data_IF_519716789927
#
_entry.id   IF_519716789927
#
_cell.length_a   1.000
_cell.length_b   1.000
_cell.length_c   1.000
_cell.angle_alpha   90.00
_cell.angle_beta   90.00
_cell.angle_gamma   90.00
#
_symmetry.space_group_name_H-M   'P 1'
#
loop_
_entity.id
_entity.type
_entity.pdbx_description
1 polymer ?
#
# COMPACT_ATOMS: atom_id res chain seq x y z
N UNK A 1 15.82 12.04 -25.57
CA UNK A 1 17.32 12.37 -24.43
C UNK A 1 16.78 12.72 -23.35
N UNK A 2 18.35 11.46 -22.60
CA UNK A 2 17.93 11.59 -21.14
C UNK A 2 18.48 13.32 -20.67
N UNK A 3 17.96 13.84 -19.72
CA UNK A 3 18.19 14.83 -19.00
C UNK A 3 19.16 14.63 -17.70
N UNK A 4 20.18 15.08 -18.19
CA UNK A 4 21.70 15.77 -17.05
C UNK A 4 21.02 16.40 -15.94
N UNK A 5 21.60 16.50 -14.74
CA UNK A 5 21.55 17.36 -13.39
C UNK A 5 22.77 17.53 -12.83
N UNK A 6 23.07 18.64 -12.25
CA UNK A 6 24.41 18.95 -11.56
C UNK A 6 24.08 19.19 -10.12
N UNK A 7 24.44 18.46 -9.07
CA UNK A 7 24.28 18.51 -7.78
C UNK A 7 25.45 19.58 -7.21
N UNK A 8 24.71 20.86 -6.91
CA UNK A 8 25.49 21.92 -6.07
C UNK A 8 26.32 21.32 -4.49
N UNK A 9 25.70 20.25 -4.28
CA UNK A 9 26.18 20.16 -2.51
C UNK A 9 25.90 18.72 -2.32
N UNK A 10 25.77 17.45 -3.58
CA UNK A 10 25.65 16.01 -3.03
C UNK A 10 26.47 15.54 -2.03
N UNK A 11 25.41 14.54 -1.38
CA UNK A 11 26.13 13.52 -0.36
C UNK A 11 26.79 12.84 -1.00
N UNK A 12 27.36 11.74 -0.48
CA UNK A 12 27.85 10.43 -1.41
C UNK A 12 27.76 10.02 -2.24
N UNK A 13 28.43 9.39 -3.25
CA UNK A 13 28.06 8.66 -5.10
C UNK A 13 26.89 7.38 -4.05
N UNK A 14 27.32 6.69 -3.15
CA UNK A 14 26.85 5.08 -2.74
C UNK A 14 25.55 5.60 -2.39
N UNK A 15 25.09 6.80 -1.44
CA UNK A 15 24.00 7.32 -0.52
C UNK A 15 23.09 7.43 -2.22
N UNK A 16 23.48 8.18 -2.79
CA UNK A 16 23.24 8.70 -4.27
C UNK A 16 22.23 7.46 -4.98
N UNK A 17 23.42 6.48 -5.25
CA UNK A 17 22.79 5.56 -5.50
C UNK A 17 21.76 4.23 -5.50
N UNK A 18 22.11 4.19 -4.03
CA UNK A 18 21.01 3.16 -3.13
C UNK A 18 19.59 4.29 -3.09
N UNK A 19 19.87 5.04 -2.84
CA UNK A 19 18.47 6.09 -1.80
C UNK A 19 17.76 6.70 -2.93
N UNK A 20 18.27 7.54 -4.49
CA UNK A 20 17.40 8.40 -5.38
C UNK A 20 16.37 7.73 -6.20
N UNK A 21 15.25 8.40 -5.67
CA UNK A 21 14.39 8.06 -6.60
C UNK A 21 14.75 8.77 -8.07
N UNK A 22 14.00 8.45 -9.48
CA UNK A 22 13.66 9.00 -10.73
C UNK A 22 15.23 8.80 -11.56
N UNK A 23 16.39 8.63 -11.08
CA UNK A 23 17.69 8.48 -11.54
C UNK A 23 17.90 7.13 -12.48
N UNK A 24 18.33 7.25 -13.28
CA UNK A 24 18.67 5.82 -13.76
C UNK A 24 20.31 5.91 -13.99
N UNK A 25 21.27 6.63 -13.33
CA UNK A 25 22.48 6.76 -13.20
C UNK A 25 23.23 7.75 -12.57
N UNK A 26 23.99 7.44 -11.62
CA UNK A 26 24.80 8.56 -10.42
C UNK A 26 25.93 8.73 -11.43
N UNK A 27 26.46 9.75 -12.40
CA UNK A 27 27.64 9.58 -12.59
C UNK A 27 27.70 8.44 -13.93
N UNK A 28 28.61 7.45 -13.60
CA UNK A 28 28.65 5.92 -14.59
C UNK A 28 27.61 4.92 -13.90
N UNK A 29 27.21 5.08 -13.08
CA UNK A 29 26.90 3.96 -11.98
C UNK A 29 25.23 3.57 -12.40
N UNK A 30 24.92 2.62 -12.43
CA UNK A 30 23.40 2.60 -12.43
C UNK A 30 22.68 2.66 -10.51
N UNK A 31 21.40 3.34 -10.51
CA UNK A 31 20.93 3.36 -9.44
C UNK A 31 20.16 2.21 -9.09
N UNK A 32 20.41 1.63 -7.88
CA UNK A 32 19.25 0.57 -7.09
C UNK A 32 17.77 0.90 -7.23
N UNK A 33 17.34 2.26 -7.27
CA UNK A 33 15.93 2.13 -7.74
C UNK A 33 15.71 1.64 -9.53
N UNK A 34 16.79 1.89 -10.01
CA UNK A 34 16.47 1.63 -11.65
C UNK A 34 16.56 0.12 -11.65
N UNK A 35 17.80 -0.99 -10.74
CA UNK A 35 17.47 -2.58 -10.98
C UNK A 35 16.42 -2.51 -10.39
N UNK A 36 15.75 -2.35 -9.39
CA UNK A 36 14.81 -2.58 -8.69
C UNK A 36 13.61 -2.66 -9.84
N UNK A 37 13.46 -1.97 -10.46
CA UNK A 37 12.24 -1.69 -11.33
C UNK A 37 11.94 -2.40 -12.54
N UNK A 38 13.64 -2.70 -12.95
CA UNK A 38 13.72 -4.17 -13.73
C UNK A 38 13.01 -4.99 -13.71
N UNK A 39 12.86 -5.86 -12.49
CA UNK A 39 12.10 -6.89 -11.45
C UNK A 39 10.47 -6.62 -11.69
N UNK A 40 10.09 -5.58 -13.10
CA UNK A 40 8.67 -5.27 -13.34
C UNK A 40 8.07 -6.87 -14.06
N UNK A 41 7.30 -8.16 -13.40
CA UNK A 41 6.24 -9.08 -14.22
C UNK A 41 5.39 -8.09 -15.40
N UNK A 42 5.08 -6.95 -14.75
CA UNK A 42 3.57 -6.56 -15.58
C UNK A 42 3.71 -5.34 -16.20
N UNK A 43 3.10 -4.99 -17.10
CA UNK A 43 3.54 -3.64 -18.09
C UNK A 43 3.26 -2.55 -17.58
N UNK A 44 2.44 -2.16 -16.06
CA UNK A 44 2.91 -1.25 -15.59
C UNK A 44 4.06 -0.27 -15.14
N UNK A 45 4.19 0.89 -15.42
CA UNK A 45 5.74 0.97 -15.16
C UNK A 45 5.86 1.40 -13.33
N UNK A 46 4.84 1.23 -12.70
CA UNK A 46 4.70 1.26 -11.13
C UNK A 46 4.48 -0.07 -10.44
N UNK A 47 4.95 -1.19 -10.99
CA UNK A 47 4.38 -2.28 -10.40
C UNK A 47 5.43 -3.17 -9.82
N UNK A 48 6.51 -2.92 -10.17
CA UNK A 48 7.95 -3.87 -10.15
C UNK A 48 8.12 -4.17 -8.77
N UNK A 49 8.55 -5.84 -8.28
CA UNK A 49 8.23 -6.94 -7.48
C UNK A 49 7.00 -6.83 -6.90
N UNK A 50 6.70 -6.63 -5.90
CA UNK A 50 5.50 -7.77 -4.96
C UNK A 50 3.98 -6.12 -5.40
N UNK A 51 4.51 -4.57 -5.67
CA UNK A 51 3.64 -3.61 -5.44
C UNK A 51 2.70 -3.94 -6.85
N UNK A 52 2.51 -4.63 -7.50
CA UNK A 52 1.14 -4.84 -8.34
C UNK A 52 0.36 -6.12 -7.41
N UNK A 53 1.01 -6.82 -6.53
CA UNK A 53 -0.38 -7.70 -6.00
C UNK A 53 -1.37 -7.08 -5.95
N UNK A 54 -2.97 -7.75 -5.89
CA UNK A 54 -4.35 -7.15 -5.67
C UNK A 54 -4.03 -5.77 -6.57
N UNK A 55 -5.14 -5.84 -7.25
CA UNK A 55 -5.82 -4.32 -8.28
C UNK A 55 -6.86 -3.34 -7.46
N UNK A 56 -5.85 -2.80 -6.41
CA UNK A 56 -6.43 -1.90 -5.22
C UNK A 56 -6.39 -0.56 -6.58
N UNK A 57 -7.36 0.09 -5.77
CA UNK A 57 -7.86 1.96 -6.37
C UNK A 57 -6.79 2.83 -5.54
N UNK A 58 -6.51 4.10 -6.10
CA UNK A 58 -6.09 4.75 -5.68
C UNK A 58 -4.75 4.37 -4.57
N UNK A 59 -3.98 3.69 -5.51
CA UNK A 59 -2.73 3.46 -4.25
C UNK A 59 -1.52 4.41 -5.05
N UNK A 60 -0.34 4.52 -3.57
CA UNK A 60 0.57 5.47 -4.27
C UNK A 60 1.69 4.99 -5.25
N UNK A 61 2.06 5.94 -6.07
CA UNK A 61 3.46 5.56 -6.85
C UNK A 61 4.53 5.08 -5.97
N UNK A 62 5.05 4.02 -6.11
CA UNK A 62 6.58 3.46 -5.46
C UNK A 62 7.29 4.76 -5.50
N UNK A 63 7.98 5.30 -6.21
CA UNK A 63 9.18 6.13 -7.22
C UNK A 63 8.48 7.55 -6.26
N UNK A 64 7.00 8.19 -5.81
CA UNK A 64 6.33 9.18 -5.21
C UNK A 64 6.62 8.83 -3.45
N UNK A 65 6.95 7.58 -3.31
CA UNK A 65 7.06 7.62 -1.74
C UNK A 65 8.45 7.05 -1.75
N UNK A 66 9.52 6.75 -2.51
CA UNK A 66 11.13 6.84 -2.95
C UNK A 66 11.35 8.07 -2.43
N UNK A 67 10.54 9.16 -2.95
CA UNK A 67 11.18 10.67 -2.82
C UNK A 67 11.01 10.79 -1.58
N UNK A 68 9.82 10.99 -0.73
CA UNK A 68 9.11 11.63 0.25
C UNK A 68 9.72 10.80 1.43
N UNK A 69 10.41 9.35 1.31
CA UNK A 69 11.16 9.08 2.75
C UNK A 69 12.59 9.62 2.43
N UNK A 70 12.75 10.55 1.31
CA UNK A 70 14.23 10.87 1.42
C UNK A 70 14.23 12.38 1.49
N UNK A 71 12.86 13.06 1.43
CA UNK A 71 12.61 14.22 1.62
C UNK A 71 12.47 14.50 3.23
N UNK A 72 11.77 13.44 3.91
CA UNK A 72 11.82 13.41 5.12
C UNK A 72 13.12 12.99 5.57
N UNK A 73 13.79 12.95 5.56
CA UNK A 73 15.03 12.37 5.90
C UNK A 73 15.67 10.71 6.68
N UNK A 74 14.67 10.58 6.02
CA UNK A 74 14.64 9.04 7.19
C UNK A 74 15.52 7.94 6.63
N UNK A 75 16.19 7.69 7.67
CA UNK A 75 17.54 7.16 7.67
C UNK A 75 17.05 5.31 8.22
N UNK A 76 17.91 4.41 7.69
CA UNK A 76 17.75 3.20 7.95
C UNK A 76 17.65 3.13 9.83
N UNK A 77 16.68 1.55 9.89
CA UNK A 77 16.54 1.70 11.62
C UNK A 77 15.20 2.82 12.24
N UNK A 78 15.29 3.80 11.47
CA UNK A 78 14.21 4.68 11.78
C UNK A 78 12.80 4.11 11.45
N UNK A 79 11.48 4.74 11.72
CA UNK A 79 10.00 4.53 11.29
C UNK A 79 9.93 5.06 10.84
N UNK A 80 8.93 4.77 9.91
CA UNK A 80 7.94 5.74 9.43
C UNK A 80 6.82 5.00 9.71
N UNK A 81 5.68 5.69 9.80
CA UNK A 81 4.16 5.89 9.79
C UNK A 81 3.53 5.69 8.83
N UNK A 82 2.28 4.55 8.32
CA UNK A 82 1.40 5.25 7.30
C UNK A 82 -0.32 5.19 8.46
N UNK A 83 -0.57 5.35 8.55
CA UNK A 83 -1.70 5.98 9.50
C UNK A 83 -2.99 4.79 8.20
N UNK A 84 -3.16 5.24 7.29
CA UNK A 84 -3.69 4.51 6.22
C UNK A 84 -3.10 3.66 4.84
N UNK A 85 -2.38 2.70 5.36
CA UNK A 85 -1.50 1.80 4.73
C UNK A 85 -2.25 1.20 3.31
N UNK A 86 -2.83 1.07 3.58
CA UNK A 86 -3.66 0.76 2.41
C UNK A 86 -3.26 -0.71 1.50
N UNK A 87 -2.13 -0.29 0.61
CA UNK A 87 -2.43 -1.87 -0.24
C UNK A 87 -0.55 -1.84 0.10
N UNK A 88 -0.22 -0.79 0.95
CA UNK A 88 1.10 -1.50 1.79
C UNK A 88 2.51 -0.46 0.95
N UNK A 89 2.30 0.35 -0.32
CA UNK A 89 3.21 0.69 -1.37
C UNK A 89 4.41 1.73 0.05
N UNK A 90 3.83 2.42 0.87
CA UNK A 90 4.70 2.82 2.02
C UNK A 90 5.65 2.07 2.44
N UNK A 91 4.73 0.66 2.99
CA UNK A 91 6.09 -0.60 3.55
C UNK A 91 6.45 -1.08 2.76
N UNK A 92 6.77 -1.58 1.28
CA UNK A 92 7.63 -1.98 0.58
C UNK A 92 8.90 -0.95 0.45
N UNK A 93 8.41 0.82 0.06
CA UNK A 93 9.36 1.15 -0.45
C UNK A 93 10.33 1.61 0.85
N UNK A 94 9.87 1.67 2.10
CA UNK A 94 10.59 1.82 3.48
C UNK A 94 11.35 0.71 3.55
N UNK A 95 10.79 -0.33 3.72
CA UNK A 95 11.75 -1.70 3.80
C UNK A 95 13.11 -2.26 2.95
N UNK A 96 12.52 -1.54 1.37
CA UNK A 96 13.86 -1.59 0.58
C UNK A 96 14.64 -0.72 0.63
N UNK A 97 14.24 0.25 2.01
CA UNK A 97 15.41 1.46 2.26
C UNK A 97 16.19 0.93 3.28
N UNK A 98 15.87 -0.26 3.83
CA UNK A 98 16.26 -0.06 5.27
C UNK A 98 15.41 0.32 6.41
N UNK A 99 14.51 1.32 6.32
CA UNK A 99 13.36 2.34 7.25
C UNK A 99 12.55 1.07 7.91
N UNK A 100 11.96 1.30 9.07
CA UNK A 100 11.39 0.00 9.48
C UNK A 100 9.81 0.92 9.24
N UNK A 101 8.46 0.30 9.03
CA UNK A 101 7.56 0.71 8.51
C UNK A 101 6.38 0.73 9.42
N UNK A 102 5.43 0.87 10.26
CA UNK A 102 4.52 0.85 11.27
C UNK A 102 3.25 0.93 9.75
N UNK A 103 2.41 0.25 9.48
CA UNK A 103 1.16 0.52 8.88
C UNK A 103 0.04 0.40 9.75
N UNK A 104 -0.85 0.96 9.83
CA UNK A 104 -2.36 0.88 10.30
C UNK A 104 -3.53 0.78 9.12
N UNK A 105 -4.11 0.27 9.28
CA UNK A 105 -5.47 0.04 8.62
C UNK A 105 -6.79 -0.26 9.09
N UNK A 106 -8.03 0.52 8.89
CA UNK A 106 -9.22 -0.10 9.30
C UNK A 106 -9.33 -1.59 8.30
N UNK A 107 -8.97 -1.58 6.89
CA UNK A 107 -9.48 -2.65 6.02
C UNK A 107 -8.49 -4.03 6.50
N UNK A 108 -9.78 -5.00 6.34
CA UNK A 108 -8.56 -6.25 6.72
C UNK A 108 -8.13 -6.69 5.04
N UNK A 109 -8.74 -6.10 4.15
CA UNK A 109 -7.49 -5.94 2.79
C UNK A 109 -6.62 -5.85 2.67
N UNK A 110 -6.92 -4.30 3.15
CA UNK A 110 -5.47 -3.67 2.69
C UNK A 110 -4.03 -4.47 3.94
N UNK A 111 -4.24 -4.64 5.01
CA UNK A 111 -3.92 -5.51 6.35
C UNK A 111 -2.87 -6.73 5.74
N UNK A 112 -4.05 -7.59 4.71
CA UNK A 112 -3.98 -8.70 4.28
C UNK A 112 -2.59 -8.48 3.18
N UNK A 113 -3.35 -7.28 1.86
CA UNK A 113 -2.47 -7.01 0.81
C UNK A 113 -1.19 -6.85 1.54
N UNK A 114 -1.00 -5.71 2.31
CA UNK A 114 0.77 -5.34 2.93
C UNK A 114 1.50 -6.12 3.31
N UNK A 115 1.11 -7.49 4.37
CA UNK A 115 1.50 -7.75 4.85
C UNK A 115 1.60 -9.35 4.01
N UNK A 116 1.50 -9.24 2.67
CA UNK A 116 1.90 -10.43 1.94
C UNK A 116 3.04 -9.73 0.57
N UNK A 117 3.03 -8.25 0.67
CA UNK A 117 3.72 -7.83 -0.15
C UNK A 117 5.50 -7.63 0.51
N UNK A 118 5.26 -7.43 1.69
CA UNK A 118 6.47 -7.22 3.02
C UNK A 118 7.12 -8.92 3.27
N UNK A 119 6.20 -9.55 3.53
CA UNK A 119 6.58 -10.84 4.30
C UNK A 119 6.43 -12.01 3.62
N UNK A 120 6.03 -11.93 2.58
CA UNK A 120 6.21 -13.35 1.53
C UNK A 120 7.09 -13.71 1.19
N UNK A 121 8.39 -12.82 1.69
CA UNK A 121 10.14 -12.90 1.06
C UNK A 121 10.64 -13.86 1.68
N UNK A 122 9.76 -13.53 3.35
CA UNK A 122 10.68 -14.66 4.42
C UNK A 122 10.10 -16.21 4.11
N UNK A 123 9.23 -16.39 3.70
CA UNK A 123 8.56 -17.74 3.46
C UNK A 123 7.94 -18.13 2.15
N UNK A 124 9.03 -17.82 1.09
CA UNK A 124 9.29 -18.10 -0.07
C UNK A 124 9.26 -19.46 -0.55
N UNK A 125 9.96 -20.52 0.29
CA UNK A 125 10.36 -21.33 0.27
C UNK A 125 9.28 -22.85 0.40
N UNK A 126 8.34 -21.70 1.58
CA UNK A 126 7.36 -22.87 1.76
C UNK A 126 6.28 -22.82 0.69
N UNK A 127 5.71 -21.40 0.11
CA UNK A 127 4.93 -21.00 -0.80
C UNK A 127 5.29 -21.98 -2.14
N UNK A 128 7.35 -22.31 -2.80
CA UNK A 128 7.13 -22.67 -3.67
C UNK A 128 6.54 -24.43 -3.57
N UNK A 129 6.81 -24.88 -2.58
CA UNK A 129 6.34 -26.31 -1.75
C UNK A 129 4.95 -26.43 -2.05
N UNK A 130 4.31 -25.63 -1.30
CA UNK A 130 2.64 -25.71 -1.24
C UNK A 130 2.01 -25.79 -2.73
N UNK A 131 2.81 -25.34 -3.94
CA UNK A 131 2.34 -24.49 -4.78
C UNK A 131 1.10 -25.38 -5.55
N UNK A 132 1.56 -26.77 -6.01
CA UNK A 132 1.10 -27.66 -6.38
C UNK A 132 0.06 -28.23 -5.83
N UNK A 133 -0.25 -28.32 -4.63
CA UNK A 133 -1.28 -28.86 -3.62
C UNK A 133 -2.84 -27.30 -3.46
N UNK A 134 -1.88 -26.03 -3.73
CA UNK A 134 -2.50 -25.25 -3.65
C UNK A 134 -3.77 -25.21 -5.16
N UNK A 135 -2.85 -25.82 -6.17
CA UNK A 135 -3.37 -25.30 -7.55
C UNK A 135 -4.69 -26.74 -7.60
N UNK A 136 -4.42 -27.84 -7.08
CA UNK A 136 -5.05 -28.96 -6.84
C UNK A 136 -6.18 -28.72 -5.98
N UNK A 137 -6.21 -28.16 -5.04
CA UNK A 137 -7.42 -27.81 -4.20
C UNK A 137 -8.12 -26.90 -4.33
N UNK A 138 -7.76 -25.51 -5.47
CA UNK A 138 -8.55 -24.75 -6.29
C UNK A 138 -9.33 -25.43 -7.23
N UNK A 139 -8.48 -26.26 -8.47
CA UNK A 139 -9.08 -26.84 -8.99
C UNK A 139 -10.17 -27.50 -8.66
N UNK A 140 -10.45 -28.39 -7.65
CA UNK A 140 -11.08 -29.50 -6.90
C UNK A 140 -12.69 -27.99 -6.55
N UNK A 141 -12.22 -27.07 -5.92
CA UNK A 141 -13.44 -26.73 -5.36
C UNK A 141 -14.06 -25.50 -6.31
N UNK A 142 -13.75 -25.65 -7.54
CA UNK A 142 -14.12 -24.64 -8.81
C UNK A 142 -14.36 -25.82 -9.72
N UNK A 143 -14.97 -27.06 -9.53
CA UNK A 143 -15.51 -28.21 -10.51
C UNK A 143 -16.66 -28.35 -10.66
N UNK A 144 -17.47 -27.79 -11.64
CA UNK A 144 -18.95 -27.53 -11.85
C UNK A 144 -19.39 -28.48 -12.17
N UNK A 145 -20.29 -29.73 -11.73
CA UNK A 145 -20.83 -31.09 -12.24
C UNK A 145 -20.52 -31.94 -13.37
N UNK A 146 -19.31 -32.41 -13.06
CA UNK A 146 -19.63 -33.07 -14.11
C UNK A 146 -18.71 -34.77 -13.26
N UNK A 147 -19.40 -35.68 -13.12
CA UNK A 147 -19.83 -36.96 -13.04
C UNK A 147 -18.60 -37.73 -12.00
N UNK A 148 -19.06 -38.47 -11.03
CA UNK A 148 -18.54 -39.21 -10.02
C UNK A 148 -17.01 -39.53 -10.06
N UNK A 149 -16.04 -39.41 -9.42
CA UNK A 149 -15.06 -39.45 -9.01
C UNK A 149 -14.60 -39.90 -7.76
N UNK A 150 -14.40 -41.15 -7.81
CA UNK A 150 -14.11 -42.01 -6.18
C UNK A 150 -13.23 -41.26 -5.22
N UNK A 151 -14.02 -41.86 -3.66
CA UNK A 151 -13.36 -41.26 -2.67
C UNK A 151 -11.62 -41.29 -2.33
N UNK A 152 -11.09 -39.96 -2.77
CA UNK A 152 -9.75 -40.00 -2.82
C UNK A 152 -9.90 -38.54 -1.64
N UNK A 153 -9.33 -38.13 -0.97
CA UNK A 153 -9.22 -37.27 0.48
C UNK A 153 -8.43 -35.85 -0.29
N UNK A 154 -9.62 -35.72 -1.49
CA UNK A 154 -8.91 -34.35 -1.51
C UNK A 154 -9.48 -32.94 -1.08
N UNK A 155 -8.78 -32.43 -0.04
CA UNK A 155 -8.89 -31.12 0.72
C UNK A 155 -9.83 -29.86 -0.26
N UNK A 156 -10.50 -28.87 0.05
CA UNK A 156 -11.58 -27.73 -0.38
C UNK A 156 -10.13 -26.83 -0.48
N UNK A 157 -10.19 -26.03 -0.84
CA UNK A 157 -8.83 -24.97 -1.28
C UNK A 157 -9.30 -23.99 0.46
N UNK A 158 -10.39 -23.94 0.63
CA UNK A 158 -10.81 -23.80 2.26
C UNK A 158 -10.17 -24.46 3.62
N UNK A 159 -9.91 -25.80 3.66
CA UNK A 159 -9.11 -26.79 4.13
C UNK A 159 -7.99 -26.96 4.08
N UNK A 160 -7.40 -26.45 2.34
CA UNK A 160 -5.52 -26.34 2.36
C UNK A 160 -5.24 -24.62 2.92
N UNK A 161 -6.20 -24.05 2.96
CA UNK A 161 -6.09 -22.63 3.67
C UNK A 161 -5.52 -23.08 5.31
N UNK A 162 -6.66 -23.41 5.80
CA UNK A 162 -6.76 -24.13 7.37
C UNK A 162 -5.70 -25.12 7.61
N UNK A 163 -4.70 -25.96 6.93
CA UNK A 163 -3.68 -27.22 6.90
C UNK A 163 -2.58 -25.63 7.01
N UNK A 164 -2.57 -24.69 6.72
CA UNK A 164 -1.34 -24.22 6.97
C UNK A 164 -0.97 -23.20 8.18
N UNK A 165 0.23 -23.83 8.86
CA UNK A 165 0.27 -22.97 10.27
C UNK A 165 1.04 -21.98 10.15
N UNK A 166 1.73 -21.81 8.87
CA UNK A 166 2.42 -19.86 9.06
C UNK A 166 1.26 -19.07 8.35
N UNK A 167 0.81 -18.33 9.22
CA UNK A 167 0.61 -17.14 8.74
C UNK A 167 0.79 -16.51 7.50
N UNK A 168 2.01 -16.56 7.00
CA UNK A 168 2.31 -15.65 6.22
C UNK A 168 2.41 -16.22 4.89
N UNK A 169 2.39 -17.83 4.86
CA UNK A 169 2.07 -18.73 3.59
C UNK A 169 0.82 -18.59 3.35
N UNK A 170 -0.28 -18.67 4.49
CA UNK A 170 -2.04 -19.15 4.37
C UNK A 170 -2.07 -17.71 4.12
N UNK A 171 -1.73 -16.29 4.59
CA UNK A 171 -2.33 -15.10 3.77
C UNK A 171 -1.89 -15.22 2.19
N UNK A 172 -0.66 -15.31 1.62
CA UNK A 172 -0.26 -15.27 0.26
C UNK A 172 -1.17 -16.41 -0.29
N UNK A 173 -1.46 -17.47 -0.06
CA UNK A 173 -2.51 -18.24 -0.46
C UNK A 173 -3.79 -17.37 -0.68
N UNK A 174 -4.23 -16.77 0.58
CA UNK A 174 -5.15 -16.19 0.45
C UNK A 174 -5.73 -15.25 -0.26
N UNK A 175 -5.00 -14.64 -0.47
CA UNK A 175 -4.59 -13.54 -1.25
C UNK A 175 -4.46 -14.11 -3.08
N UNK A 176 -4.10 -14.93 -2.97
CA UNK A 176 -4.23 -15.61 -4.57
C UNK A 176 -5.48 -15.98 -5.23
N UNK A 177 -6.10 -16.44 -3.74
CA UNK A 177 -7.36 -16.74 -3.98
C UNK A 177 -8.43 -15.35 -4.65
N UNK A 178 -7.83 -14.51 -3.33
CA UNK A 178 -9.19 -12.93 -3.56
C UNK A 178 -8.79 -11.87 -5.13
N UNK A 179 -7.16 -12.40 -5.65
CA UNK A 179 -6.94 -11.85 -6.78
C UNK A 179 -7.75 -12.35 -8.05
N UNK A 180 -7.78 -13.86 -7.83
CA UNK A 180 -8.59 -14.74 -8.95
C UNK A 180 -10.13 -13.81 -9.06
N UNK A 181 -11.03 -14.04 -7.52
CA UNK A 181 -12.45 -13.44 -7.46
C UNK A 181 -12.09 -12.05 -7.87
N UNK A 182 -11.20 -11.27 -7.66
CA UNK A 182 -11.47 -9.82 -8.17
C UNK A 182 -11.21 -9.55 -9.88
N UNK A 183 -10.53 -10.73 -10.43
CA UNK A 183 -10.40 -10.71 -12.15
C UNK A 183 -11.54 -11.26 -12.79
N UNK A 184 -12.21 -12.16 -11.74
CA UNK A 184 -13.68 -12.74 -12.42
C UNK A 184 -14.94 -11.37 -12.06
N UNK A 185 -14.76 -11.04 -11.07
CA UNK A 185 -15.36 -10.28 -10.51
C UNK A 185 -15.52 -8.66 -11.72
N UNK A 186 -14.38 -8.08 -11.95
CA UNK A 186 -14.30 -6.99 -12.46
C UNK A 186 -13.84 -7.08 -14.21
N UNK A 187 -13.36 -8.19 -14.57
CA UNK A 187 -13.45 -8.62 -15.78
C UNK A 187 -13.67 -9.75 -16.80
N UNK A 188 -14.78 -10.64 -16.08
CA UNK A 188 -15.10 -11.94 -16.32
C UNK A 188 -14.65 -13.42 -16.53
N UNK A 189 -13.05 -13.00 -15.86
CA UNK A 189 -12.13 -13.98 -16.62
C UNK A 189 -12.74 -15.25 -15.69
N UNK A 190 -11.93 -16.74 -16.15
CA UNK A 190 -12.35 -18.00 -15.86
C UNK A 190 -11.36 -17.83 -14.29
N UNK A 191 -11.75 -18.33 -13.53
CA UNK A 191 -11.23 -18.35 -11.85
C UNK A 191 -10.02 -19.13 -11.66
N UNK A 192 -10.34 -20.45 -12.43
CA UNK A 192 -9.23 -21.64 -12.15
C UNK A 192 -7.93 -20.72 -12.87
N UNK A 193 -8.24 -20.12 -14.11
CA UNK A 193 -6.87 -19.84 -15.14
C UNK A 193 -6.16 -18.99 -14.39
N UNK A 194 -7.23 -17.81 -13.77
CA UNK A 194 -6.91 -16.43 -13.32
C UNK A 194 -6.10 -16.80 -12.31
N UNK A 195 -6.65 -17.76 -11.45
CA UNK A 195 -5.45 -18.36 -10.07
C UNK A 195 -4.43 -18.68 -10.15
N UNK A 196 -4.54 -20.00 -11.10
CA UNK A 196 -2.78 -20.69 -11.61
C UNK A 196 -2.30 -19.42 -12.12
N UNK A 197 -2.45 -18.44 -12.91
CA UNK A 197 -1.70 -17.42 -13.65
C UNK A 197 -1.37 -16.62 -12.27
N UNK A 198 -1.95 -16.10 -11.24
CA UNK A 198 -1.88 -14.91 -10.38
C UNK A 198 -0.84 -15.54 -9.41
N UNK A 199 -1.05 -16.51 -9.34
CA UNK A 199 0.01 -17.72 -8.26
C UNK A 199 1.06 -17.74 -8.53
N UNK A 200 1.44 -18.19 -10.38
CA UNK A 200 2.49 -18.04 -10.68
C UNK A 200 3.45 -16.67 -10.88
N UNK A 201 2.33 -16.07 -10.83
CA UNK A 201 3.39 -14.22 -10.98
C UNK A 201 3.69 -13.45 -9.93
N UNK A 202 2.89 -14.25 -8.83
CA UNK A 202 3.19 -13.76 -7.49
C UNK A 202 4.27 -14.17 -6.73
N UNK A 203 4.44 -15.83 -7.31
CA UNK A 203 5.56 -16.43 -6.51
C UNK A 203 6.93 -15.52 -7.46
N UNK A 204 6.84 -15.37 -8.54
CA UNK A 204 8.03 -15.33 -9.66
C UNK A 204 8.38 -13.72 -8.56
N UNK A 205 6.84 -12.72 -8.45
CA UNK A 205 7.51 -11.74 -8.26
C UNK A 205 8.07 -11.54 -6.73
N UNK A 206 8.25 -12.36 -5.75
CA UNK A 206 8.63 -12.58 -4.18
C UNK A 206 10.22 -12.83 -4.72
N UNK A 207 9.88 -14.48 -5.27
CA UNK A 207 11.58 -14.36 -5.92
C UNK A 207 12.03 -13.51 -6.50
N UNK A 208 11.73 -12.42 -7.49
CA UNK A 208 12.26 -11.45 -7.75
C UNK A 208 12.98 -10.50 -6.75
N UNK A 209 12.27 -10.46 -5.48
CA UNK A 209 12.21 -9.27 -4.79
C UNK A 209 13.44 -10.02 -3.80
N UNK A 210 13.63 -11.27 -3.12
CA UNK A 210 14.56 -12.20 -2.68
C UNK A 210 16.20 -12.00 -3.20
N UNK A 211 15.83 -12.00 -4.87
CA UNK A 211 17.15 -11.98 -5.63
C UNK A 211 17.51 -10.65 -5.88
N UNK A 212 16.70 -9.46 -6.28
CA UNK A 212 16.95 -8.54 -5.64
C UNK A 212 17.78 -7.76 -4.32
N UNK A 213 17.30 -8.06 -3.37
CA UNK A 213 17.60 -8.07 -1.67
C UNK A 213 18.73 -8.89 -1.82
N UNK A 214 19.24 -10.04 -2.47
CA UNK A 214 20.82 -10.23 -2.41
C UNK A 214 21.67 -9.68 -3.17
N UNK A 215 21.22 -9.33 -4.41
CA UNK A 215 22.09 -9.00 -5.27
C UNK A 215 22.29 -7.38 -5.19
N UNK A 216 21.61 -6.49 -4.59
CA UNK A 216 21.76 -5.26 -4.10
C UNK A 216 22.39 -5.26 -2.27
N UNK A 217 22.72 -6.34 -2.37
CA UNK A 217 22.90 -6.50 -0.75
C UNK A 217 22.03 -5.17 0.28
N UNK A 218 20.51 -5.54 -0.29
CA UNK A 218 19.68 -4.74 0.86
C UNK A 218 19.75 -5.28 2.33
N UNK A 219 19.76 -4.14 3.14
CA UNK A 219 19.10 -4.22 4.49
C UNK A 219 17.91 -3.75 4.61
N UNK A 220 16.90 -5.07 4.99
CA UNK A 220 15.66 -4.56 4.68
C UNK A 220 15.02 -4.10 6.05
N UNK A 221 14.19 -3.47 6.09
CA UNK A 221 13.68 -2.37 7.25
C UNK A 221 12.38 -3.30 7.65
N UNK A 222 12.28 -3.71 8.93
CA UNK A 222 10.82 -4.11 9.55
C UNK A 222 9.55 -3.43 8.98
N UNK A 223 9.13 -4.44 9.10
CA UNK A 223 7.47 -3.89 8.56
C UNK A 223 6.28 -4.96 9.02
N UNK A 224 5.43 -3.96 10.45
CA UNK A 224 4.32 -4.51 11.36
C UNK A 224 3.46 -3.52 10.66
N UNK A 225 2.49 -4.18 10.28
CA UNK A 225 0.96 -3.89 9.74
C UNK A 225 -0.28 -4.84 10.48
N UNK A 226 -0.79 -3.48 10.84
CA UNK A 226 -1.76 -3.87 12.18
C UNK A 226 -3.18 -3.06 11.73
N UNK A 227 -4.49 -3.94 11.74
CA UNK A 227 -5.66 -3.49 11.81
C UNK A 227 -5.75 -2.50 12.77
N UNK A 228 -6.60 -1.22 12.68
CA UNK A 228 -6.48 -0.77 13.20
C UNK A 228 -7.02 0.89 12.54
N UNK A 229 -7.59 2.11 14.01
CA UNK A 229 -8.30 3.19 13.65
C UNK A 229 -7.29 4.15 13.62
N UNK A 230 -7.02 5.19 12.69
CA UNK A 230 -6.17 6.27 12.54
C UNK A 230 -7.04 7.20 13.53
N UNK A 231 -7.82 7.20 13.59
CA UNK A 231 -8.39 8.43 15.02
C UNK A 231 -7.88 8.08 15.90
N UNK A 232 -7.80 6.94 16.87
CA UNK A 232 -7.30 6.21 17.55
C UNK A 232 -5.81 5.46 17.64
N UNK A 233 -4.68 5.78 17.74
CA UNK A 233 -3.41 4.66 16.80
C UNK A 233 -2.99 4.00 18.72
N UNK A 234 -3.19 2.98 18.35
CA UNK A 234 -2.31 1.86 19.07
C UNK A 234 -0.41 2.16 19.38
N UNK A 235 -0.24 3.70 19.39
CA UNK A 235 1.44 3.71 19.25
C UNK A 235 1.72 5.17 20.59
N UNK A 236 2.47 4.66 21.14
CA UNK A 236 2.94 6.13 22.03
C UNK A 236 3.43 6.81 21.50
N UNK A 237 3.05 8.36 22.22
CA UNK A 237 3.21 9.73 22.11
C UNK A 237 4.91 9.63 21.81
N UNK A 238 5.08 10.29 21.15
CA UNK A 238 6.36 10.95 19.91
C UNK A 238 7.50 9.87 20.07
N UNK A 239 7.19 8.50 19.52
CA UNK A 239 7.40 7.26 19.17
C UNK A 239 8.02 7.00 17.46
N UNK A 240 7.19 8.06 17.00
CA UNK A 240 7.52 7.70 14.95
C UNK A 240 8.55 9.23 14.76
N UNK A 241 9.43 8.69 13.94
CA UNK A 241 10.42 9.53 13.14
C UNK A 241 9.84 9.94 11.50
N UNK A 242 9.40 9.85 11.25
CA UNK A 242 8.15 10.44 9.69
C UNK A 242 7.18 9.79 10.02
N UNK A 243 5.88 10.54 8.86
CA UNK A 243 4.80 9.84 8.56
C UNK A 243 4.71 10.29 7.39
N UNK A 244 3.96 9.36 6.53
CA UNK A 244 3.71 9.58 5.24
C UNK A 244 2.24 8.80 4.83
N UNK A 245 1.85 9.67 4.67
CA UNK A 245 0.10 8.89 4.16
C UNK A 245 -0.89 9.90 3.21
N UNK A 246 -1.90 9.11 2.70
CA UNK A 246 -2.64 9.74 1.95
C UNK A 246 -4.29 9.03 2.20
N UNK A 247 -4.39 10.30 3.41
CA UNK A 247 -5.70 9.74 3.61
C UNK A 247 -7.04 9.35 3.19
N UNK A 248 -8.00 8.60 3.31
CA UNK A 248 -8.91 8.70 2.34
C UNK A 248 -9.70 9.86 1.35
N UNK A 249 -9.34 9.97 0.41
CA UNK A 249 -10.43 11.07 -0.49
C UNK A 249 -11.96 10.52 -0.46
N UNK A 250 -12.72 11.30 0.55
CA UNK A 250 -13.75 10.71 1.32
C UNK A 250 -14.68 11.02 0.67
N UNK A 251 -15.06 11.48 -1.11
CA UNK A 251 -15.91 12.09 -1.29
C UNK A 251 -15.88 11.31 -2.99
N UNK A 252 -14.47 10.69 -3.91
CA UNK A 252 -13.82 10.55 -4.57
C UNK A 252 -14.09 8.87 -5.09
N UNK A 253 -14.18 7.95 -4.16
CA UNK A 253 -14.04 6.37 -3.97
C UNK A 253 -15.02 5.78 -2.80
N UNK A 254 -15.44 5.11 -3.18
CA UNK A 254 -16.25 3.81 -2.37
C UNK A 254 -15.39 3.12 -1.65
N UNK A 255 -14.36 3.01 -1.07
CA UNK A 255 -13.35 1.53 -0.79
C UNK A 255 -14.15 0.37 -0.34
N UNK A 256 -15.29 0.20 0.16
CA UNK A 256 -16.15 -0.68 0.61
C UNK A 256 -16.60 -1.28 -0.87
N UNK A 257 -17.55 -0.66 -1.13
CA UNK A 257 -18.10 -0.82 -2.82
C UNK A 257 -17.30 -1.54 -3.71
N UNK A 258 -15.96 -0.44 -4.03
CA UNK A 258 -14.97 -1.11 -5.39
C UNK A 258 -14.02 -2.70 -4.82
N UNK A 259 -13.84 -2.99 -3.20
CA UNK A 259 -13.82 -4.10 -2.91
C UNK A 259 -14.34 -5.54 -2.51
N UNK A 260 -15.68 -4.96 -2.45
CA UNK A 260 -17.12 -5.43 -2.21
C UNK A 260 -17.02 -7.37 -2.49
N UNK A 261 -16.72 -7.85 -3.84
CA UNK A 261 -16.46 -8.95 -3.66
C UNK A 261 -15.13 -9.52 -3.38
N UNK A 262 -14.26 -8.89 -2.58
CA UNK A 262 -12.92 -9.71 -1.88
C UNK A 262 -13.23 -9.74 -0.43
N UNK A 263 -14.01 -8.60 0.20
CA UNK A 263 -14.81 -8.99 1.46
C UNK A 263 -15.73 -9.57 1.86
N UNK A 264 -16.84 -9.99 0.99
CA UNK A 264 -17.65 -11.04 0.97
C UNK A 264 -16.85 -12.37 0.91
N UNK A 265 -16.18 -12.44 0.38
CA UNK A 265 -15.12 -14.18 0.19
C UNK A 265 -14.23 -13.98 1.36
N UNK A 266 -13.55 -12.63 2.10
CA UNK A 266 -12.98 -13.06 3.29
C UNK A 266 -13.83 -13.19 4.57
N UNK A 267 -15.59 -13.02 4.70
CA UNK A 267 -16.57 -12.93 4.87
C UNK A 267 -16.78 -12.28 6.15
N UNK A 268 -16.71 -10.87 5.30
CA UNK A 268 -17.26 -9.50 5.94
C UNK A 268 -18.55 -9.08 5.97
N UNK A 269 -19.44 -8.35 6.29
CA UNK A 269 -20.28 -7.61 6.48
C UNK A 269 -20.43 -6.52 5.91
N UNK A 270 -20.56 -5.98 4.92
CA UNK A 270 -19.90 -4.77 3.82
C UNK A 270 -20.76 -3.47 4.96
N UNK A 271 -22.37 -4.06 5.27
CA UNK A 271 -22.47 -3.10 6.09
C UNK A 271 -22.01 -2.32 7.11
N UNK A 272 -21.57 -3.32 7.72
CA UNK A 272 -20.90 -3.20 9.20
C UNK A 272 -19.54 -2.68 8.98
N UNK A 273 -18.95 -3.18 8.19
CA UNK A 273 -17.88 -1.97 7.45
C UNK A 273 -17.96 -0.67 7.02
N UNK A 274 -18.71 -0.39 6.70
CA UNK A 274 -18.98 1.03 6.14
C UNK A 274 -18.76 2.24 7.25
N UNK A 275 -19.55 1.59 8.46
CA UNK A 275 -19.72 2.12 9.83
C UNK A 275 -18.36 2.58 10.26
N UNK A 276 -16.96 1.91 10.08
CA UNK A 276 -15.84 1.99 10.56
C UNK A 276 -14.86 2.87 9.60
N UNK A 277 -15.46 2.68 8.24
CA UNK A 277 -14.35 3.60 7.23
C UNK A 277 -14.39 4.99 7.30
N UNK A 278 -13.30 5.95 7.21
CA UNK A 278 -13.80 7.19 6.81
C UNK A 278 -14.28 7.45 5.98
N UNK A 279 -15.05 8.21 6.02
CA UNK A 279 -15.69 9.23 4.86
C UNK A 279 -16.72 8.71 3.68
N UNK A 280 -16.80 6.89 4.20
CA UNK A 280 -18.41 6.30 3.21
C UNK A 280 -19.47 6.69 4.46
N UNK A 281 -19.67 7.08 5.59
CA UNK A 281 -20.60 7.18 6.54
C UNK A 281 -21.46 8.69 6.26
N UNK A 282 -22.41 8.51 6.78
CA UNK A 282 -23.40 9.67 6.33
C UNK A 282 -24.08 9.97 4.76
N UNK A 283 -24.85 10.66 4.74
CA UNK A 283 -25.31 11.52 3.39
C UNK A 283 -25.43 12.95 3.26
N UNK A 284 -24.76 13.67 1.72
CA UNK A 284 -25.50 15.26 1.54
C UNK A 284 -23.86 15.59 2.69
N UNK A 285 -24.58 16.82 3.63
CA UNK A 285 -23.55 17.65 4.16
C UNK A 285 -23.13 17.31 5.05
N UNK A 286 -24.18 15.91 6.27
CA UNK A 286 -23.29 15.27 7.03
C UNK A 286 -22.27 14.53 6.88
N UNK A 287 -22.12 14.18 5.91
CA UNK A 287 -21.00 12.93 5.13
C UNK A 287 -19.62 14.19 5.25
N UNK A 288 -19.38 15.14 4.77
CA UNK A 288 -18.47 15.81 4.99
C UNK A 288 -18.51 16.38 6.15
N UNK A 289 -19.01 16.98 6.89
CA UNK A 289 -18.99 16.86 8.85
C UNK A 289 -18.43 15.98 9.06
N UNK A 290 -18.67 14.71 9.22
CA UNK A 290 -18.27 13.33 9.68
C UNK A 290 -16.68 13.22 9.74
N UNK A 291 -16.58 13.17 7.86
CA UNK A 291 -15.09 13.21 7.18
C UNK A 291 -14.11 14.06 7.82
N UNK A 292 -14.89 15.42 7.74
CA UNK A 292 -14.02 16.26 8.60
C UNK A 292 -13.91 16.18 10.27
N UNK A 293 -14.81 15.52 11.24
CA UNK A 293 -14.62 15.03 12.47
C UNK A 293 -13.36 14.21 12.67
N UNK A 294 -13.24 13.09 11.48
CA UNK A 294 -12.35 11.52 11.83
C UNK A 294 -11.39 12.13 11.36
N UNK A 295 -10.89 13.10 10.11
CA UNK A 295 -9.52 13.61 9.98
C UNK A 295 -9.00 14.64 10.88
N UNK A 296 -9.58 15.08 11.60
CA UNK A 296 -9.29 16.08 12.52
C UNK A 296 -8.83 15.39 13.77
N UNK A 297 -9.54 14.47 14.15
CA UNK A 297 -8.52 13.45 14.97
C UNK A 297 -7.41 12.51 14.69
N UNK A 298 -7.90 11.95 13.22
CA UNK A 298 -6.47 11.31 12.93
C UNK A 298 -5.23 12.15 12.59
N UNK A 299 -5.51 13.61 12.37
CA UNK A 299 -4.64 14.58 12.63
C UNK A 299 -3.66 14.85 14.10
N UNK A 300 -5.09 14.64 15.23
CA UNK A 300 -3.87 14.84 16.27
C UNK A 300 -3.45 13.57 16.59
N UNK A 301 -4.01 12.37 16.37
CA UNK A 301 -2.79 10.99 16.41
C UNK A 301 -1.82 11.09 16.11
N UNK A 302 -1.45 11.84 14.60
CA UNK A 302 -0.36 12.05 13.76
C UNK A 302 0.35 12.86 14.19
N UNK A 303 0.09 13.72 15.08
CA UNK A 303 0.55 14.75 15.80
C UNK A 303 1.27 14.31 17.15
N UNK A 304 0.70 13.50 18.12
CA UNK A 304 0.67 12.85 19.15
C UNK A 304 1.87 11.96 18.96
N UNK A 305 2.00 10.88 18.06
CA UNK A 305 2.67 9.94 17.86
C UNK A 305 4.14 9.86 17.18
N UNK A 306 4.35 11.61 16.42
CA UNK A 306 5.45 12.25 15.73
C UNK A 306 6.05 12.84 17.05
N UNK A 307 7.30 12.21 16.49
CA UNK A 307 8.91 12.68 17.34
C UNK A 307 8.68 14.69 17.40
N UNK A 308 9.15 15.56 17.84
CA UNK A 308 9.41 16.79 17.83
C UNK A 308 10.16 17.15 16.87
N UNK A 309 10.31 18.07 16.13
CA UNK A 309 11.38 18.19 15.24
C UNK A 309 11.09 17.44 13.91
N UNK A 310 10.44 16.50 13.45
CA UNK A 310 10.50 15.48 12.78
C UNK A 310 9.30 15.92 11.73
N UNK A 311 9.03 15.35 10.33
CA UNK A 311 8.41 15.81 9.52
C UNK A 311 7.35 14.20 9.31
N UNK A 312 5.87 15.36 8.66
CA UNK A 312 5.14 14.68 8.37
C UNK A 312 4.63 14.92 6.52
N UNK A 313 4.49 13.74 5.40
CA UNK A 313 3.97 14.22 4.01
C UNK A 313 2.63 13.88 4.14
N UNK A 314 2.10 14.93 3.62
CA UNK A 314 0.17 14.25 3.67
C UNK A 314 -0.19 14.59 2.12
N UNK A 315 -0.45 13.59 1.45
CA UNK A 315 -0.75 13.23 -0.14
C UNK A 315 -2.26 13.60 -0.16
N UNK A 316 -2.65 14.98 -0.66
CA UNK A 316 -4.17 15.17 -0.59
C UNK A 316 -4.85 16.10 -1.35
N UNK A 317 -6.09 16.34 -2.19
CA UNK A 317 -6.47 16.71 -3.00
C UNK A 317 -7.51 17.05 -2.57
N UNK A 318 -7.89 17.81 -3.60
CA UNK A 318 -9.61 18.75 -3.38
C UNK A 318 -10.04 17.81 -4.41
N UNK A 319 -11.46 17.43 -3.41
CA UNK A 319 -12.57 16.79 -4.21
C UNK A 319 -14.02 17.35 -4.49
N UNK A 320 -14.47 16.79 -5.23
CA UNK A 320 -15.82 17.70 -6.14
C UNK A 320 -16.79 16.56 -5.57
N UNK A 321 -18.04 17.32 -4.84
CA UNK A 321 -18.98 16.24 -4.38
C UNK A 321 -19.93 17.24 -4.97
N UNK A 322 -21.16 16.83 -5.81
CA UNK A 322 -22.69 17.20 -6.51
C UNK A 322 -22.13 18.74 -6.78
N UNK A 323 -21.31 18.52 -7.71
CA UNK A 323 -20.42 20.01 -8.42
C UNK A 323 -20.47 21.17 -7.29
N UNK A 324 -19.87 20.76 -5.93
CA UNK A 324 -19.48 21.50 -4.91
C UNK A 324 -17.86 21.09 -5.11
N UNK A 325 -16.97 22.42 -5.27
CA UNK A 325 -15.63 21.94 -4.42
C UNK A 325 -15.17 21.94 -3.75
N UNK A 326 -14.80 20.86 -2.98
CA UNK A 326 -14.31 20.79 -1.40
C UNK A 326 -13.00 21.01 -1.37
N UNK A 327 -12.99 22.24 -0.29
CA UNK A 327 -11.24 22.62 0.08
C UNK A 327 -10.59 21.88 1.03
N UNK A 328 -10.64 20.62 0.91
CA UNK A 328 -9.67 19.61 1.68
C UNK A 328 -8.22 20.19 1.99
N UNK A 329 -7.75 20.46 1.00
CA UNK A 329 -5.85 20.91 0.82
C UNK A 329 -6.10 22.12 2.08
N UNK A 330 -6.76 23.50 2.31
CA UNK A 330 -7.02 24.42 3.23
C UNK A 330 -7.20 23.66 4.49
N UNK A 331 -8.39 23.09 4.72
CA UNK A 331 -9.21 22.53 6.04
C UNK A 331 -8.03 21.58 6.02
N UNK A 332 -7.13 20.47 6.14
CA UNK A 332 -6.44 20.04 6.12
C UNK A 332 -4.80 21.03 6.37
N UNK A 333 -4.76 22.35 6.05
CA UNK A 333 -3.30 23.01 6.48
C UNK A 333 -3.80 23.85 7.68
N UNK A 334 -5.13 24.34 8.03
CA UNK A 334 -5.47 25.27 9.15
C UNK A 334 -5.71 24.12 10.30
N UNK A 335 -5.99 22.86 10.10
CA UNK A 335 -5.61 21.68 11.02
C UNK A 335 -4.62 21.45 11.74
N UNK A 336 -3.88 21.15 10.97
CA UNK A 336 -2.46 21.15 11.25
C UNK A 336 -1.97 22.12 11.97
N UNK A 337 -1.96 23.20 11.45
CA UNK A 337 -1.42 24.57 11.93
C UNK A 337 -1.59 25.11 13.59
N UNK A 338 -3.30 24.69 13.25
CA UNK A 338 -3.57 24.85 14.61
C UNK A 338 -3.52 23.82 15.88
N UNK A 339 -2.42 22.78 15.61
CA UNK A 339 -1.99 21.21 16.49
C UNK A 339 -0.89 21.59 16.44
N UNK A 340 -0.24 22.76 16.17
CA UNK A 340 1.24 23.16 16.13
C UNK A 340 2.14 22.23 15.26
N UNK A 341 2.16 22.22 13.74
CA UNK A 341 2.89 21.82 12.85
C UNK A 341 2.87 23.23 11.68
N UNK A 342 3.85 23.04 11.80
CA UNK A 342 4.65 24.42 10.26
C UNK A 342 4.56 23.69 9.31
N UNK A 343 3.69 24.52 8.19
CA UNK A 343 4.05 23.89 6.98
C UNK A 343 5.31 24.20 6.29
N UNK A 344 5.85 23.60 5.80
CA UNK A 344 7.44 23.59 4.91
C UNK A 344 7.40 23.42 3.40
N UNK A 345 6.49 22.78 3.15
CA UNK A 345 6.65 22.47 1.70
C UNK A 345 4.90 22.30 1.22
N UNK A 346 4.79 22.67 0.04
CA UNK A 346 3.17 22.16 -0.70
C UNK A 346 4.04 22.20 -2.40
N UNK A 347 4.31 20.86 -2.68
CA UNK A 347 4.28 20.37 -3.75
C UNK A 347 3.13 19.77 -4.60
N UNK A 348 2.95 20.84 -5.75
CA UNK A 348 1.59 20.14 -6.66
C UNK A 348 1.91 19.91 -7.17
N UNK A 349 1.05 19.01 -7.73
CA UNK A 349 0.86 17.77 -9.06
C UNK A 349 -0.25 17.95 -9.51
N UNK A 350 -0.26 18.09 -10.92
CA UNK A 350 -1.45 18.22 -11.91
C UNK A 350 -1.95 16.60 -12.07
N UNK A 351 -3.01 16.26 -12.11
CA UNK A 351 -3.32 14.81 -12.56
C UNK A 351 -3.84 15.36 -13.57
N UNK A 352 -4.22 14.61 -14.81
CA UNK A 352 -5.00 14.01 -15.68
C UNK A 352 -5.72 13.27 -15.52
N UNK A 353 -6.71 13.14 -15.05
CA UNK A 353 -8.11 12.47 -14.96
C UNK A 353 -8.60 11.53 -16.59
N UNK A 354 -8.93 10.38 -16.19
CA UNK A 354 -9.67 9.20 -17.33
C UNK A 354 -10.32 10.32 -17.93
N UNK A 355 -10.92 11.34 -17.54
CA UNK A 355 -11.93 12.57 -18.73
C UNK A 355 -11.24 13.78 -18.91
N UNK A 356 -10.18 13.84 -18.82
CA UNK A 356 -9.50 15.46 -19.79
C UNK A 356 -9.56 16.53 -18.11
N UNK A 357 -10.49 15.76 -17.13
CA UNK A 357 -10.73 17.13 -15.96
C UNK A 357 -9.45 17.04 -15.09
N UNK A 358 -9.03 18.82 -15.31
CA UNK A 358 -7.74 18.74 -14.04
C UNK A 358 -7.89 18.55 -12.91
N UNK A 359 -7.23 17.63 -12.11
CA UNK A 359 -7.51 17.59 -10.71
C UNK A 359 -5.93 18.07 -9.82
N UNK A 360 -6.00 18.69 -9.10
CA UNK A 360 -4.88 19.21 -8.16
C UNK A 360 -4.55 17.87 -7.54
N UNK A 361 -3.85 17.29 -7.10
CA UNK A 361 -3.28 16.76 -6.05
C UNK A 361 -2.11 17.33 -5.31
N UNK A 362 -1.93 17.80 -3.71
CA UNK A 362 -0.66 18.45 -3.21
C UNK A 362 -0.01 17.26 -1.92
N UNK A 363 1.11 17.88 -2.19
CA UNK A 363 1.85 16.98 -1.09
C UNK A 363 1.99 17.56 0.21
N UNK A 364 1.68 18.10 1.06
CA UNK A 364 1.81 18.81 2.43
C UNK A 364 2.74 18.66 2.92
N UNK A 365 3.65 19.07 3.68
CA UNK A 365 4.78 18.18 4.16
C UNK A 365 5.28 19.27 5.42
N UNK A 366 4.71 18.97 6.48
CA UNK A 366 4.79 19.55 7.90
C UNK A 366 6.10 18.78 8.46
N UNK A 367 6.08 20.39 9.76
CA UNK A 367 6.86 19.50 10.62
C UNK A 367 6.70 20.28 11.58
N UNK A 368 6.39 19.13 13.17
CA UNK A 368 6.04 19.06 14.24
C UNK A 368 7.02 20.05 15.09
N UNK A 369 6.35 21.18 15.51
CA UNK A 369 7.33 21.71 16.06
C UNK A 369 7.02 22.35 17.46
N UNK A 370 5.97 22.53 17.98
CA UNK A 370 5.37 22.24 19.30
C UNK A 370 4.83 21.03 19.74
#
# INVERSE_FOLDING_TARGET
SLRGFVLRNPPDVDTLVRRLAYFKTIGHRITDYYRLTRYNRTRSVNQYLTHWIYPYKGKFHPQMIRALLNILKLEANETVLDPFIGSGTTAVEAQLLGINCIGIDVSPLCILQSKVKTESIYVIDEIKRLREEAIASFKLSNRVHTLIVEETVAKGYNEFLNSINDERVRNFYLMAKLVAISDRARRGRDIVQSFIKNLELMISSVDDYERAARELNLQLGNVDVREGDARRLPLKDESIQGIITSPPYSIALDYVANDAHAFEAMGYDLDKMRDEFIGVRGRGETRMKLYNEDMTKSLHEMHRVLEKGRCCAIVIGNATYQKHKIKTIEFTIEQCEKLGFTLINNINKIIYGLYNVMQTDNTLIFRKDR
#
